data_IF_287943194682
#
_entry.id   IF_287943194682
#
_cell.length_a   1.000
_cell.length_b   1.000
_cell.length_c   1.000
_cell.angle_alpha   90.00
_cell.angle_beta   90.00
_cell.angle_gamma   90.00
#
_symmetry.space_group_name_H-M   'P 1'
#
loop_
_entity.id
_entity.type
_entity.pdbx_description
1 polymer ?
#
# COMPACT_ATOMS: atom_id res chain seq x y z
N UNK A 1 34.34 14.47 6.25
CA UNK A 1 33.07 14.85 5.02
C UNK A 1 32.47 13.89 4.73
N UNK A 2 30.90 14.13 5.56
CA UNK A 2 30.50 12.77 5.42
C UNK A 2 29.50 12.36 4.85
N UNK A 3 29.60 11.47 3.65
CA UNK A 3 29.15 10.77 2.31
C UNK A 3 27.54 10.83 3.14
N UNK A 4 26.63 12.44 2.45
CA UNK A 4 25.28 11.38 2.85
C UNK A 4 24.82 10.54 2.13
N UNK A 5 24.09 9.29 2.33
CA UNK A 5 24.81 8.20 1.83
C UNK A 5 22.66 8.80 0.80
N UNK A 6 22.82 8.44 -0.12
CA UNK A 6 21.64 8.63 -1.32
C UNK A 6 20.66 7.78 -0.62
N UNK A 7 19.30 8.20 0.31
CA UNK A 7 18.61 7.53 -0.03
C UNK A 7 17.60 6.82 -0.72
N UNK A 8 18.51 5.13 -0.90
CA UNK A 8 18.28 4.68 -2.40
C UNK A 8 16.52 4.75 -2.04
N UNK A 9 15.81 5.40 -3.68
CA UNK A 9 14.54 5.74 -3.33
C UNK A 9 13.76 4.78 -3.68
N UNK A 10 12.98 3.90 -2.28
CA UNK A 10 12.22 2.39 -2.82
C UNK A 10 10.89 3.13 -3.49
N UNK A 11 10.86 2.74 -4.87
CA UNK A 11 10.09 3.00 -5.55
C UNK A 11 9.11 2.31 -6.23
N UNK A 12 7.66 1.80 -5.43
CA UNK A 12 6.81 1.07 -6.33
C UNK A 12 6.78 1.08 -8.11
N UNK A 13 7.16 0.21 -8.64
CA UNK A 13 6.65 0.31 -9.83
C UNK A 13 5.57 0.39 -10.47
N UNK A 14 4.91 1.41 -11.31
CA UNK A 14 3.71 1.70 -11.50
C UNK A 14 2.90 0.60 -12.32
N UNK A 15 3.10 -0.71 -12.42
CA UNK A 15 2.43 -1.59 -13.03
C UNK A 15 3.26 -2.90 -12.66
N UNK A 16 3.16 -3.18 -11.06
CA UNK A 16 3.51 -4.95 -10.83
C UNK A 16 2.83 -6.56 -11.51
N UNK A 17 3.21 -6.84 -12.10
CA UNK A 17 3.10 -8.14 -12.92
C UNK A 17 3.08 -9.25 -12.48
N UNK A 18 3.98 -9.07 -11.70
CA UNK A 18 4.43 -10.45 -10.42
C UNK A 18 5.10 -9.85 -9.47
N UNK A 19 5.08 -10.78 -8.43
CA UNK A 19 5.86 -10.88 -6.75
C UNK A 19 6.82 -11.95 -6.92
N UNK A 20 7.77 -11.35 -6.34
CA UNK A 20 9.07 -12.33 -5.66
C UNK A 20 8.36 -13.01 -4.27
N UNK A 21 8.59 -14.15 -3.57
CA UNK A 21 8.04 -14.51 -2.52
C UNK A 21 7.37 -14.11 -1.71
N UNK A 22 8.60 -13.00 -1.09
CA UNK A 22 8.42 -12.12 0.27
C UNK A 22 8.12 -10.60 -0.31
N UNK A 23 6.97 -10.40 -1.62
CA UNK A 23 6.74 -9.18 -2.42
C UNK A 23 5.14 -9.26 -1.94
N UNK A 24 4.76 -7.97 -0.94
CA UNK A 24 3.28 -8.11 -0.79
C UNK A 24 2.75 -6.65 -1.56
N UNK A 25 2.27 -7.19 -2.02
CA UNK A 25 1.35 -5.98 -3.12
C UNK A 25 0.11 -5.50 -2.08
N UNK A 26 0.85 -4.16 -1.98
CA UNK A 26 -0.98 -3.31 -1.19
C UNK A 26 -1.60 -2.54 -2.03
N UNK A 27 -2.43 -3.11 -1.67
CA UNK A 27 -3.95 -2.09 -2.43
C UNK A 27 -4.99 -1.76 -1.65
N UNK A 28 -6.03 -0.95 -2.37
CA UNK A 28 -6.90 0.25 -1.78
C UNK A 28 -8.04 -1.04 -2.23
N UNK A 29 -9.07 -1.36 -0.56
CA UNK A 29 -10.09 -1.79 -0.83
C UNK A 29 -11.17 -1.63 -0.49
N UNK A 30 -12.66 -1.97 -0.11
CA UNK A 30 -13.95 -0.83 0.70
C UNK A 30 -13.80 -2.78 2.03
N UNK A 31 -14.31 -2.02 2.75
CA UNK A 31 -14.69 -2.93 4.06
C UNK A 31 -15.10 -4.37 3.65
N UNK A 32 -16.18 -4.32 2.72
CA UNK A 32 -16.96 -5.46 1.97
C UNK A 32 -16.40 -6.88 1.24
N UNK A 33 -14.85 -6.21 1.15
CA UNK A 33 -14.04 -7.16 0.36
C UNK A 33 -14.51 -7.60 -1.12
N UNK A 34 -15.05 -6.40 -1.64
CA UNK A 34 -15.60 -6.44 -3.05
C UNK A 34 -14.88 -6.27 -4.30
N UNK A 35 -13.41 -6.97 -4.25
CA UNK A 35 -12.62 -6.44 -5.19
C UNK A 35 -12.88 -7.02 -6.72
N UNK A 36 -13.77 -5.98 -7.04
CA UNK A 36 -14.54 -6.38 -8.32
C UNK A 36 -13.80 -5.26 -9.76
N UNK A 37 -12.66 -4.41 -9.24
CA UNK A 37 -12.15 -3.63 -10.11
C UNK A 37 -10.58 -3.09 -9.50
N UNK A 38 -10.09 -2.30 -10.34
CA UNK A 38 -8.72 -2.12 -10.46
C UNK A 38 -7.52 -2.63 -9.61
N UNK A 39 -6.47 -1.96 -8.93
CA UNK A 39 -5.87 -2.39 -8.42
C UNK A 39 -6.70 -4.40 -6.78
N UNK A 40 -7.35 -3.72 -6.75
CA UNK A 40 -8.21 -4.71 -6.08
C UNK A 40 -8.04 -6.23 -6.54
N UNK A 41 -8.94 -5.69 -7.82
CA UNK A 41 -9.45 -7.19 -8.61
C UNK A 41 -7.83 -7.24 -9.29
N UNK A 42 -6.81 -7.26 -9.24
CA UNK A 42 -5.88 -7.69 -9.60
C UNK A 42 -4.47 -8.40 -8.28
N UNK A 43 -5.53 -7.94 -7.17
CA UNK A 43 -4.49 -8.62 -6.11
C UNK A 43 -5.73 -10.06 -5.83
N UNK A 44 -6.45 -9.96 -6.15
CA UNK A 44 -7.80 -11.15 -6.19
C UNK A 44 -6.84 -12.48 -7.37
N UNK A 45 -7.07 -11.96 -8.35
CA UNK A 45 -6.65 -12.97 -9.67
C UNK A 45 -4.88 -12.75 -9.68
N UNK A 46 -4.52 -12.52 -8.78
CA UNK A 46 -3.12 -12.96 -9.21
C UNK A 46 -2.32 -13.02 -7.54
N UNK A 47 -2.42 -12.00 -7.16
CA UNK A 47 -1.68 -12.52 -5.36
C UNK A 47 -2.29 -13.06 -4.14
N UNK A 48 -3.40 -13.54 -4.74
CA UNK A 48 -4.26 -13.84 -3.33
C UNK A 48 -4.88 -13.54 -2.24
N UNK A 49 -5.64 -12.43 -3.01
CA UNK A 49 -6.70 -11.25 -2.17
C UNK A 49 -7.68 -12.32 -2.36
N UNK A 50 -8.90 -12.42 -1.42
CA UNK A 50 -9.49 -12.92 -0.97
C UNK A 50 -11.02 -12.31 -0.95
N UNK A 51 -11.88 -12.70 -1.79
CA UNK A 51 -13.61 -11.85 -1.87
C UNK A 51 -13.62 -11.51 -0.17
N UNK A 52 -14.33 -10.74 -0.33
CA UNK A 52 -15.29 -10.54 1.33
C UNK A 52 -14.03 -10.17 2.32
N UNK A 53 -12.37 -10.38 2.55
CA UNK A 53 -11.40 -9.86 3.11
C UNK A 53 -11.06 -8.26 2.45
N UNK A 54 -11.68 -7.06 3.40
CA UNK A 54 -11.17 -5.99 2.83
C UNK A 54 -10.13 -5.42 3.73
N UNK A 55 -9.72 -6.12 5.10
CA UNK A 55 -8.52 -5.40 5.59
C UNK A 55 -7.73 -6.57 5.32
N UNK A 56 -6.57 -6.20 5.83
CA UNK A 56 -5.13 -7.03 5.99
C UNK A 56 -4.34 -7.68 5.38
N UNK A 57 -3.82 -8.82 5.50
CA UNK A 57 -2.99 -9.68 4.70
C UNK A 57 -3.64 -10.67 4.46
N UNK A 58 -3.60 -11.19 3.17
CA UNK A 58 -4.35 -12.32 2.44
C UNK A 58 -3.47 -12.43 1.07
N UNK A 59 -2.84 -14.30 1.39
CA UNK A 59 -1.56 -14.43 0.56
C UNK A 59 -0.79 -13.78 0.55
N UNK A 60 -0.67 -12.92 -0.89
CA UNK A 60 0.51 -11.81 -0.98
C UNK A 60 -0.02 -10.39 -1.30
N UNK A 61 -0.78 -10.46 -0.74
CA UNK A 61 -1.98 -8.97 -0.72
C UNK A 61 -2.22 -8.57 0.22
N UNK A 62 -2.16 -7.43 0.64
CA UNK A 62 -2.16 -6.49 2.21
C UNK A 62 -3.64 -5.43 1.96
N UNK A 63 -4.69 -5.45 2.49
CA UNK A 63 -5.73 -4.73 1.84
C UNK A 63 -5.73 -3.56 2.66
N UNK A 64 -6.02 -2.19 2.43
CA UNK A 64 -6.19 -0.77 3.24
C UNK A 64 -7.09 -0.38 2.68
N UNK A 65 -8.71 -0.34 3.62
CA UNK A 65 -9.77 0.21 3.19
C UNK A 65 -9.76 1.49 2.72
N UNK A 66 -10.47 2.29 1.68
CA UNK A 66 -10.33 3.25 1.23
C UNK A 66 -11.91 4.29 1.01
N UNK A 67 -12.78 3.21 0.96
CA UNK A 67 -14.40 3.71 0.35
C UNK A 67 -15.41 3.69 1.43
N UNK A 68 -15.06 4.25 3.03
CA UNK A 68 -15.73 4.21 3.91
C UNK A 68 -15.74 5.73 4.30
N UNK A 69 -15.37 6.55 3.97
CA UNK A 69 -15.84 8.02 4.55
C UNK A 69 -14.45 9.08 3.47
N UNK A 70 -13.57 10.40 4.43
CA UNK A 70 -12.89 10.94 4.11
C UNK A 70 -11.69 10.34 4.55
N UNK A 71 -10.42 10.93 4.10
CA UNK A 71 -8.87 10.82 4.16
C UNK A 71 -9.00 10.10 6.06
N UNK A 72 -9.51 11.35 6.79
CA UNK A 72 -9.59 10.43 8.56
C UNK A 72 -10.47 9.08 8.86
N UNK A 73 -10.93 8.29 7.80
CA UNK A 73 -11.35 6.79 8.27
C UNK A 73 -10.91 6.10 7.51
N UNK A 74 -9.58 6.49 6.67
CA UNK A 74 -8.31 5.66 5.85
C UNK A 74 -7.05 5.60 6.94
N UNK A 75 -6.75 6.97 7.93
CA UNK A 75 -5.58 6.88 8.56
C UNK A 75 -5.33 5.68 9.49
N UNK A 76 -6.64 5.08 10.18
CA UNK A 76 -6.18 4.12 11.08
C UNK A 76 -5.66 2.80 10.19
N UNK A 77 -6.44 2.54 9.38
CA UNK A 77 -5.90 1.35 8.96
C UNK A 77 -4.61 1.49 7.78
N UNK A 78 -3.72 2.78 8.20
CA UNK A 78 -2.47 2.96 6.93
C UNK A 78 -1.89 2.87 8.26
N UNK A 79 -1.97 3.45 9.85
CA UNK A 79 -1.05 3.26 10.98
C UNK A 79 -0.83 1.74 11.05
N UNK A 80 -2.00 1.39 11.28
CA UNK A 80 -2.03 -0.61 11.16
C UNK A 80 -1.13 -1.17 10.33
N UNK A 81 -1.55 -0.61 9.08
CA UNK A 81 -0.21 -1.25 7.85
C UNK A 81 0.77 -0.84 8.27
N UNK A 82 1.31 0.58 8.83
CA UNK A 82 2.78 0.63 8.79
C UNK A 82 3.56 -0.46 10.09
N UNK A 83 2.21 -0.79 11.35
CA UNK A 83 2.64 -1.29 12.53
C UNK A 83 3.02 -2.39 11.96
N UNK A 84 2.34 -3.14 11.41
CA UNK A 84 2.53 -4.38 10.67
C UNK A 84 3.66 -4.46 10.12
N UNK A 85 4.66 -3.51 8.94
CA UNK A 85 5.25 -3.31 8.29
C UNK A 85 6.70 -3.72 9.29
N UNK A 86 6.24 -2.90 10.48
CA UNK A 86 8.00 -2.49 11.14
C UNK A 86 8.08 -3.94 12.08
N UNK A 87 6.79 -5.10 12.17
CA UNK A 87 7.15 -6.46 12.94
C UNK A 87 7.17 -7.09 11.95
N UNK A 88 6.68 -6.97 10.21
CA UNK A 88 6.99 -8.03 9.66
C UNK A 88 8.26 -7.38 8.86
N UNK A 89 9.77 -7.76 8.67
CA UNK A 89 10.88 -7.42 7.94
C UNK A 89 11.23 -8.16 7.10
N UNK A 90 10.24 -9.76 7.26
CA UNK A 90 10.96 -10.40 6.22
C UNK A 90 9.80 -9.99 4.88
N UNK A 91 9.30 -9.11 5.04
CA UNK A 91 8.56 -9.02 3.78
C UNK A 91 9.07 -7.58 3.41
N UNK A 92 8.98 -7.49 2.40
CA UNK A 92 8.86 -6.14 0.90
C UNK A 92 7.52 -5.82 0.12
N UNK A 93 6.85 -4.90 0.95
CA UNK A 93 5.75 -4.16 0.88
C UNK A 93 6.03 -3.20 -0.28
N UNK A 94 5.09 -3.30 -1.46
CA UNK A 94 5.10 -2.61 -2.64
C UNK A 94 3.42 -2.49 -2.44
N UNK A 95 3.64 -0.55 -2.20
CA UNK A 95 2.04 0.22 -1.97
C UNK A 95 1.71 0.52 -3.18
N UNK A 96 0.57 0.49 -3.94
CA UNK A 96 0.24 1.20 -4.76
C UNK A 96 -0.35 2.78 -4.80
N UNK A 97 -0.68 3.82 -5.48
CA UNK A 97 -1.46 4.62 -5.27
C UNK A 97 -2.56 4.26 -4.72
N UNK A 98 -2.78 4.15 -3.09
CA UNK A 98 -3.58 3.83 -2.60
C UNK A 98 -5.32 4.79 -2.70
N UNK A 99 -6.69 4.45 -2.80
CA UNK A 99 -7.17 5.48 -3.03
C UNK A 99 -7.36 6.48 -3.84
N UNK A 100 -5.86 6.17 -5.10
CA UNK A 100 -6.03 7.53 -5.70
C UNK A 100 -7.12 6.77 -7.28
N UNK A 101 -7.21 5.91 -7.42
CA UNK A 101 -7.76 5.08 -8.63
C UNK A 101 -9.72 5.43 -7.97
N UNK A 102 -10.44 4.36 -8.01
CA UNK A 102 -11.95 4.06 -7.72
C UNK A 102 -12.52 5.02 -6.91
N UNK A 103 -11.73 4.98 -5.15
CA UNK A 103 -12.17 5.83 -4.52
C UNK A 103 -12.09 7.48 -4.75
N UNK A 104 -11.45 7.86 -5.77
CA UNK A 104 -11.13 9.39 -6.13
C UNK A 104 -10.28 10.33 -5.37
N UNK A 105 -9.70 9.89 -4.50
CA UNK A 105 -8.52 10.78 -3.83
C UNK A 105 -7.33 11.65 -4.76
N UNK A 106 -7.00 12.36 -4.03
CA UNK A 106 -5.86 12.89 -4.91
C UNK A 106 -4.54 12.26 -4.05
N UNK A 107 -3.46 12.58 -5.03
CA UNK A 107 -1.53 11.62 -4.20
C UNK A 107 -1.70 12.84 -2.83
N UNK A 108 -1.91 13.85 -3.15
CA UNK A 108 -1.83 15.26 -1.90
C UNK A 108 -2.39 14.63 -0.46
N UNK A 109 -3.92 14.32 -1.03
CA UNK A 109 -4.68 13.60 0.47
C UNK A 109 -4.41 12.51 0.66
N UNK A 110 -3.57 11.55 0.24
CA UNK A 110 -3.52 10.07 0.78
C UNK A 110 -1.84 10.22 0.85
N UNK A 111 -1.01 10.73 0.70
CA UNK A 111 0.87 10.72 0.52
C UNK A 111 1.28 11.42 2.18
N UNK A 112 0.44 12.10 2.65
CA UNK A 112 1.02 12.28 4.14
C UNK A 112 0.47 11.41 5.19
N UNK A 113 -0.70 10.53 4.51
CA UNK A 113 -1.07 9.22 5.81
C UNK A 113 0.40 8.61 5.97
N UNK A 114 0.99 8.58 4.58
CA UNK A 114 2.19 7.13 4.63
C UNK A 114 3.57 7.76 5.16
N UNK A 115 3.58 9.32 5.58
CA UNK A 115 4.95 9.47 5.67
C UNK A 115 5.40 8.70 6.48
N UNK A 116 5.64 8.19 7.64
CA UNK A 116 6.07 7.42 8.44
C UNK A 116 6.27 6.06 7.77
N UNK A 117 5.58 5.43 6.71
CA UNK A 117 6.45 4.76 6.09
C UNK A 117 7.85 5.34 5.29
N UNK A 118 7.98 6.04 4.95
CA UNK A 118 9.09 6.71 3.94
C UNK A 118 10.50 6.39 5.03
N UNK A 119 10.53 5.97 6.26
CA UNK A 119 11.52 5.86 7.27
C UNK A 119 11.62 4.07 7.51
N UNK A 120 10.05 3.32 6.75
CA UNK A 120 10.67 1.92 6.68
C UNK A 120 11.06 1.16 5.49
N UNK A 121 12.45 0.67 5.39
CA UNK A 121 13.24 -0.03 4.57
C UNK A 121 12.27 -0.74 3.61
N UNK A 122 11.61 -2.01 4.47
CA UNK A 122 11.13 -2.75 3.69
C UNK A 122 9.66 -2.45 3.50
N UNK A 123 9.55 -0.95 3.11
CA UNK A 123 8.06 -0.64 2.40
C UNK A 123 8.32 0.56 0.84
N UNK A 124 7.95 0.03 0.17
CA UNK A 124 8.07 0.89 -1.14
C UNK A 124 6.69 1.70 -1.23
N UNK A 125 7.18 3.39 -1.97
CA UNK A 125 5.46 3.48 -1.91
C UNK A 125 5.93 4.24 -3.52
N UNK A 126 4.47 4.86 -4.02
CA UNK A 126 4.58 5.57 -5.35
C UNK A 126 5.76 6.74 -5.13
N UNK A 127 6.03 6.94 -6.16
CA UNK A 127 6.60 8.13 -6.61
C UNK A 127 6.54 9.29 -6.07
N UNK A 128 5.33 9.14 -6.17
CA UNK A 128 4.24 10.78 -5.80
C UNK A 128 3.85 10.80 -4.88
N UNK A 129 4.28 9.65 -3.70
CA UNK A 129 4.02 9.73 -2.10
C UNK A 129 5.66 10.15 -1.31
N UNK A 130 6.28 10.39 -2.21
CA UNK A 130 7.73 10.90 -1.38
C UNK A 130 7.51 12.47 -1.66
N UNK A 131 7.47 13.33 -2.31
CA UNK A 131 7.68 14.46 -2.27
C UNK A 131 6.85 15.67 -1.80
N UNK A 132 6.16 15.45 -0.87
CA UNK A 132 5.37 15.97 -0.23
C UNK A 132 5.47 16.60 1.39
#
# INVERSE_FOLDING_TARGET
>A
MEEKETKTERYTPDFIRSLDENEIFVFGSNLAGAHGGGAARIAMDKFGAVWGQGVGLQGQSYAIPTMQGGVETIKPYVDEFIEFAKVHKEYKFLVTRIGCGIAGFTDDEIAPLFKEAQELENVWLPKTFWTN
#
